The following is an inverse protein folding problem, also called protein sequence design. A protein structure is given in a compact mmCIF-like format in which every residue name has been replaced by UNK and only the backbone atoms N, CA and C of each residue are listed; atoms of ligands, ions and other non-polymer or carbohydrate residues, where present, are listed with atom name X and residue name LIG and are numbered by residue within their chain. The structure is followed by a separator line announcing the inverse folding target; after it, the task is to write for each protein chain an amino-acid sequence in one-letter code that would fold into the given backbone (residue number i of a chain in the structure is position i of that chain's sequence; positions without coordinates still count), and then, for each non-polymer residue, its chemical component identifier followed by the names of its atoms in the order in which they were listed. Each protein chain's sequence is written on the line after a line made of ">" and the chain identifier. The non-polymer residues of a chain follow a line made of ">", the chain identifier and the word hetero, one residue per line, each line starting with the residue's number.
data_IF_237467509366
#
_entry.id   IF_237467509366
#
_cell.length_a   1.000
_cell.length_b   1.000
_cell.length_c   1.000
_cell.angle_alpha   90.00
_cell.angle_beta   90.00
_cell.angle_gamma   90.00
#
_symmetry.space_group_name_H-M   'P 1'
#
loop_
_entity.id
_entity.type
_entity.pdbx_description
1 polymer ?
#
# COMPACT_ATOMS: atom_id res chain seq x y z
N UNK A 1 10.35 23.58 -25.81
CA UNK A 1 9.30 21.92 -25.54
C UNK A 1 8.94 21.83 -23.96
N UNK A 2 7.65 22.43 -23.73
CA UNK A 2 7.20 21.68 -22.68
C UNK A 2 6.89 20.42 -22.70
N UNK A 3 7.92 19.42 -21.81
CA UNK A 3 7.56 17.97 -21.37
C UNK A 3 8.03 18.11 -20.05
N UNK A 4 7.83 16.93 -19.06
CA UNK A 4 7.58 16.65 -17.95
C UNK A 4 7.93 15.29 -17.62
N UNK A 5 8.69 15.12 -16.23
CA UNK A 5 9.08 13.72 -16.49
C UNK A 5 7.83 13.27 -14.78
N UNK A 6 7.29 11.83 -15.03
CA UNK A 6 6.68 11.86 -13.84
C UNK A 6 7.15 10.12 -12.85
N UNK A 7 7.58 9.91 -12.18
CA UNK A 7 7.71 8.65 -11.43
C UNK A 7 6.30 7.94 -11.18
N UNK A 8 6.05 6.85 -11.53
CA UNK A 8 5.17 6.07 -10.90
C UNK A 8 5.60 4.15 -10.38
N UNK A 9 5.37 4.07 -9.23
CA UNK A 9 5.16 2.58 -8.48
C UNK A 9 4.03 1.90 -8.48
N UNK A 10 4.26 0.66 -8.20
CA UNK A 10 3.26 -0.26 -6.93
C UNK A 10 3.85 -0.63 -6.40
N UNK A 11 3.18 -1.83 -5.68
CA UNK A 11 3.93 -2.68 -5.28
C UNK A 11 4.48 -3.89 -5.74
N UNK A 12 3.75 -4.21 -6.91
CA UNK A 12 4.47 -5.26 -8.04
C UNK A 12 4.71 -5.09 -9.14
N UNK A 13 5.53 -3.30 -9.49
CA UNK A 13 5.97 -2.87 -9.88
C UNK A 13 7.04 -1.44 -9.72
N UNK A 14 8.40 -1.94 -9.75
CA UNK A 14 9.06 -0.75 -9.81
C UNK A 14 8.96 0.52 -10.07
N UNK A 15 9.89 1.69 -9.74
CA UNK A 15 9.73 3.06 -10.17
C UNK A 15 9.94 3.15 -11.48
N UNK A 16 9.05 3.79 -12.69
CA UNK A 16 9.45 3.98 -14.28
C UNK A 16 9.43 5.13 -13.97
N UNK A 17 10.58 5.74 -14.64
CA UNK A 17 10.20 7.38 -15.06
C UNK A 17 9.27 7.20 -16.45
N UNK A 18 8.41 8.26 -16.28
CA UNK A 18 7.33 8.27 -17.78
C UNK A 18 7.66 9.98 -18.38
N UNK A 19 8.00 9.54 -19.52
CA UNK A 19 8.12 11.17 -19.75
C UNK A 19 6.83 11.37 -20.80
N UNK A 20 6.30 12.69 -20.45
CA UNK A 20 4.97 13.26 -20.56
C UNK A 20 5.08 14.56 -21.71
N UNK A 21 4.83 14.29 -22.29
CA UNK A 21 4.38 15.48 -23.83
C UNK A 21 3.51 15.98 -23.82
N UNK A 22 3.37 17.37 -23.10
CA UNK A 22 2.25 18.16 -23.17
C UNK A 22 1.42 18.41 -24.29
N UNK A 23 2.07 18.55 -25.50
CA UNK A 23 1.81 19.13 -27.09
C UNK A 23 0.84 17.64 -27.26
N UNK A 24 1.01 16.44 -26.82
CA UNK A 24 0.49 15.42 -27.64
C UNK A 24 -0.57 14.57 -26.78
N UNK A 25 -0.11 14.86 -25.85
CA UNK A 25 -0.56 14.47 -23.96
C UNK A 25 -0.35 13.07 -24.16
N UNK A 26 0.47 12.39 -24.55
CA UNK A 26 1.20 11.06 -24.41
C UNK A 26 1.92 10.62 -23.53
N UNK A 27 2.39 10.00 -22.82
CA UNK A 27 3.25 9.00 -21.92
C UNK A 27 3.93 7.96 -22.58
N UNK A 28 5.41 8.12 -22.35
CA UNK A 28 6.18 6.85 -22.73
C UNK A 28 6.62 6.48 -21.68
N UNK A 29 7.94 5.46 -21.25
CA UNK A 29 8.37 4.86 -20.44
C UNK A 29 9.87 5.32 -21.26
N UNK A 30 10.60 5.91 -19.76
CA UNK A 30 12.02 6.23 -20.13
C UNK A 30 12.58 4.72 -19.56
N UNK A 31 13.06 4.17 -20.56
CA UNK A 31 14.06 2.81 -20.82
C UNK A 31 13.49 1.76 -20.12
N UNK A 32 13.35 0.50 -20.71
CA UNK A 32 13.03 -0.76 -20.40
C UNK A 32 13.19 -1.11 -18.96
N UNK A 33 12.46 -1.91 -18.18
CA UNK A 33 12.96 -2.67 -17.09
C UNK A 33 12.39 -3.81 -17.15
N UNK A 34 13.81 -5.13 -16.91
CA UNK A 34 13.35 -6.40 -17.11
C UNK A 34 13.25 -6.97 -15.59
N UNK A 35 11.72 -6.89 -15.33
CA UNK A 35 11.29 -7.96 -13.91
C UNK A 35 12.29 -9.62 -13.57
N UNK A 36 12.79 -9.50 -12.60
CA UNK A 36 13.19 -11.15 -12.41
C UNK A 36 12.01 -11.67 -11.79
N UNK A 37 10.92 -11.48 -11.97
CA UNK A 37 9.76 -12.24 -11.20
C UNK A 37 8.63 -12.10 -12.26
N UNK A 38 7.19 -13.04 -12.07
CA UNK A 38 6.08 -12.74 -12.74
C UNK A 38 5.43 -11.55 -12.01
N UNK A 39 5.01 -10.25 -11.97
CA UNK A 39 3.99 -9.90 -11.84
C UNK A 39 2.71 -10.29 -12.05
N UNK A 40 2.34 -10.69 -12.89
CA UNK A 40 0.78 -11.54 -13.10
C UNK A 40 0.62 -12.74 -11.98
N UNK A 41 1.60 -12.98 -11.59
CA UNK A 41 1.24 -14.33 -10.39
C UNK A 41 0.72 -13.71 -9.16
N UNK A 42 0.59 -12.26 -8.83
CA UNK A 42 0.68 -11.44 -7.82
C UNK A 42 -0.74 -10.80 -8.20
N UNK A 43 -1.37 -10.20 -6.72
CA UNK A 43 -2.27 -9.05 -7.11
C UNK A 43 -2.42 -8.14 -5.93
N UNK A 44 -3.04 -6.87 -6.00
CA UNK A 44 -3.62 -6.41 -4.79
C UNK A 44 -4.48 -5.63 -4.57
N UNK A 45 -4.93 -5.81 -3.65
CA UNK A 45 -6.66 -5.54 -3.17
C UNK A 45 -6.16 -4.12 -2.16
N UNK A 46 -7.41 -3.13 -2.37
CA UNK A 46 -7.83 -2.61 -1.11
C UNK A 46 -8.84 -3.06 -0.30
N UNK A 47 -8.81 -3.18 0.90
CA UNK A 47 -9.77 -3.52 1.93
C UNK A 47 -10.63 -2.31 2.83
N UNK A 48 -11.59 -2.51 3.01
CA UNK A 48 -11.89 -1.31 4.42
C UNK A 48 -12.38 -2.04 5.52
N UNK A 49 -11.70 -1.79 6.56
CA UNK A 49 -12.21 -2.53 8.14
C UNK A 49 -12.74 -1.61 8.76
N UNK A 50 -13.83 -1.78 10.08
CA UNK A 50 -14.09 -1.11 10.84
C UNK A 50 -12.86 -1.01 12.05
N UNK A 51 -12.62 0.08 12.42
CA UNK A 51 -11.47 0.12 14.05
C UNK A 51 -12.81 0.18 15.01
N UNK A 52 -11.98 -0.08 16.28
CA UNK A 52 -12.84 0.15 17.80
C UNK A 52 -14.63 1.37 17.79
N UNK A 53 -13.86 2.36 17.10
CA UNK A 53 -15.16 3.33 17.37
C UNK A 53 -15.70 3.22 15.89
N UNK A 54 -15.98 2.10 15.03
CA UNK A 54 -16.35 1.96 13.95
C UNK A 54 -16.06 2.76 12.39
N UNK A 55 -14.84 3.63 12.50
CA UNK A 55 -14.09 4.50 11.38
C UNK A 55 -13.66 3.56 10.47
N UNK A 56 -14.19 3.33 8.89
CA UNK A 56 -13.27 2.47 8.49
C UNK A 56 -11.86 3.12 8.06
N UNK A 57 -10.95 2.08 8.21
CA UNK A 57 -9.75 2.31 7.86
C UNK A 57 -9.41 1.42 6.55
N UNK A 58 -8.52 1.82 5.97
CA UNK A 58 -8.10 0.95 4.05
C UNK A 58 -6.99 0.23 4.53
N UNK A 59 -6.93 -1.10 4.37
CA UNK A 59 -5.93 -1.93 3.85
C UNK A 59 -5.36 -2.08 2.35
N UNK A 60 -3.97 -2.16 2.47
CA UNK A 60 -3.90 -3.12 0.89
C UNK A 60 -3.43 -4.47 1.27
N UNK A 61 -4.05 -5.46 0.72
CA UNK A 61 -3.10 -6.65 0.48
C UNK A 61 -2.84 -7.16 -0.68
N UNK A 62 -1.26 -7.52 -0.25
CA UNK A 62 -0.38 -8.04 -1.48
C UNK A 62 0.14 -9.31 -1.21
N UNK A 63 -0.43 -10.56 -2.29
CA UNK A 63 -0.45 -11.99 -2.50
C UNK A 63 -0.14 -12.19 -3.52
N UNK A 64 0.32 -14.00 -3.92
CA UNK A 64 0.16 -14.64 -4.95
C UNK A 64 -1.23 -14.83 -5.37
N UNK A 65 -2.13 -14.77 -6.42
CA UNK A 65 -3.12 -15.25 -6.73
C UNK A 65 -3.09 -16.45 -6.44
N UNK A 66 -4.96 -16.85 -6.21
CA UNK A 66 -4.99 -18.57 -5.59
C UNK A 66 -4.90 -18.41 -4.47
N UNK A 67 -4.17 -17.85 -3.47
CA UNK A 67 -3.86 -17.91 -2.70
C UNK A 67 -5.31 -18.42 -1.97
N UNK A 68 -5.53 -19.45 -1.02
CA UNK A 68 -6.73 -20.29 0.06
C UNK A 68 -6.75 -19.15 1.20
N UNK A 69 -7.73 -18.28 1.73
CA UNK A 69 -7.89 -17.79 2.75
C UNK A 69 -8.56 -18.07 3.73
N UNK A 70 -7.58 -19.48 4.13
CA UNK A 70 -7.54 -20.85 5.12
C UNK A 70 -6.86 -20.18 6.55
N UNK A 71 -6.80 -18.93 6.97
CA UNK A 71 -6.38 -18.26 8.16
C UNK A 71 -4.13 -18.99 8.48
N UNK A 72 -4.43 -19.87 7.52
CA UNK A 72 -2.55 -20.66 7.73
C UNK A 72 -1.48 -19.80 7.33
N UNK A 73 -1.79 -18.52 6.38
CA UNK A 73 -0.76 -17.49 5.27
C UNK A 73 -0.30 -16.85 6.41
N UNK A 74 1.32 -16.91 6.07
CA UNK A 74 2.06 -16.01 6.79
C UNK A 74 1.62 -14.58 6.30
N UNK A 75 1.72 -13.51 7.48
CA UNK A 75 1.04 -12.61 7.39
C UNK A 75 2.06 -11.12 7.66
N UNK A 76 2.34 -10.41 7.18
CA UNK A 76 3.43 -9.40 7.34
C UNK A 76 2.68 -8.48 7.53
N UNK A 77 1.73 -7.15 9.14
CA UNK A 77 1.36 -6.42 8.41
C UNK A 77 2.01 -5.14 9.30
N UNK A 78 2.17 -4.14 7.98
CA UNK A 78 2.77 -3.01 8.53
C UNK A 78 1.70 -1.75 8.63
N UNK A 79 2.11 -1.21 9.33
CA UNK A 79 1.46 0.47 9.46
C UNK A 79 2.40 1.39 9.98
N UNK A 80 1.98 2.98 9.95
CA UNK A 80 2.83 3.85 10.12
C UNK A 80 2.13 4.75 11.25
N UNK A 81 0.94 5.33 10.92
CA UNK A 81 -0.33 6.30 11.58
C UNK A 81 0.51 7.41 11.98
N UNK A 82 0.96 8.32 11.42
CA UNK A 82 1.38 9.39 12.35
C UNK A 82 2.12 10.34 11.45
N UNK A 83 2.04 11.85 11.84
CA UNK A 83 2.98 12.80 11.07
C UNK A 83 2.29 12.99 9.67
N UNK A 84 1.55 12.65 9.30
CA UNK A 84 0.98 13.32 8.34
C UNK A 84 1.48 12.64 6.97
N UNK A 85 2.21 11.74 7.19
CA UNK A 85 2.66 10.75 6.40
C UNK A 85 1.29 9.52 5.91
N UNK A 86 1.28 9.88 4.48
CA UNK A 86 0.47 8.30 3.66
C UNK A 86 1.57 7.36 3.82
N UNK A 87 1.33 6.30 3.82
CA UNK A 87 1.57 4.93 3.46
C UNK A 87 1.55 4.54 2.19
N UNK A 88 2.08 4.99 0.67
CA UNK A 88 1.44 5.08 -0.33
C UNK A 88 2.34 3.68 -0.83
N UNK A 89 1.74 2.69 -2.21
CA UNK A 89 2.10 2.10 -3.00
C UNK A 89 3.19 2.12 -3.00
N UNK A 90 4.42 1.54 -2.90
CA UNK A 90 6.09 1.23 -3.11
C UNK A 90 6.42 -0.28 -3.09
N UNK A 91 7.10 -0.47 -4.03
CA UNK A 91 8.34 -1.92 -4.54
C UNK A 91 8.96 -1.39 -3.63
N UNK A 92 9.26 -3.18 -3.61
CA UNK A 92 10.50 -3.74 -2.99
C UNK A 92 11.05 -4.67 -3.22
N UNK A 93 12.00 -5.40 -3.73
CA UNK A 93 12.57 -6.18 -3.87
C UNK A 93 11.83 -7.52 -3.08
N UNK A 94 12.71 -7.17 -1.72
CA UNK A 94 12.65 -8.18 -0.80
C UNK A 94 11.25 -8.58 -0.19
N UNK A 95 10.24 -7.60 -0.39
CA UNK A 95 9.09 -8.23 -0.03
C UNK A 95 8.03 -8.89 -1.36
N UNK A 96 8.68 -8.87 -2.59
CA UNK A 96 8.61 -9.66 -3.61
C UNK A 96 9.26 -11.32 -3.30
N UNK A 97 10.31 -11.16 -2.40
CA UNK A 97 10.52 -12.82 -2.29
C UNK A 97 9.81 -13.15 -0.87
N UNK A 98 9.10 -12.06 0.13
CA UNK A 98 8.25 -12.85 1.19
C UNK A 98 7.23 -13.53 -0.10
N UNK A 99 6.35 -13.06 -1.05
CA UNK A 99 5.37 -13.32 -1.33
C UNK A 99 5.34 -14.54 -2.10
N UNK A 100 6.70 -14.49 -2.77
CA UNK A 100 7.12 -15.84 -3.46
C UNK A 100 6.94 -17.07 -2.46
N UNK A 101 7.52 -16.55 -1.66
CA UNK A 101 7.03 -17.92 -0.41
C UNK A 101 5.66 -18.07 0.34
N UNK A 102 4.58 -17.57 -0.21
CA UNK A 102 3.56 -17.50 0.25
C UNK A 102 2.88 -16.97 1.12
N UNK A 103 3.72 -15.82 1.61
CA UNK A 103 3.57 -14.78 2.42
C UNK A 103 2.03 -13.65 2.11
N UNK A 104 1.48 -13.36 3.22
CA UNK A 104 0.51 -11.86 2.60
C UNK A 104 1.45 -10.85 3.29
N UNK A 105 1.60 -9.61 2.33
CA UNK A 105 2.00 -8.57 2.74
C UNK A 105 0.54 -7.37 3.16
N UNK A 106 0.03 -6.96 4.05
CA UNK A 106 -0.68 -5.97 4.08
C UNK A 106 -0.28 -4.86 5.05
N UNK A 107 -0.77 -3.55 4.37
CA UNK A 107 -0.66 -2.28 4.90
C UNK A 107 -1.68 -1.63 5.18
N UNK A 108 -1.82 -1.42 6.70
CA UNK A 108 -2.96 -0.75 6.74
C UNK A 108 -2.80 1.20 7.04
N UNK A 109 -3.93 1.45 6.23
CA UNK A 109 -3.61 3.04 6.25
C UNK A 109 -4.23 3.91 7.63
N UNK A 110 -3.48 3.52 8.77
CA UNK A 110 -4.01 3.91 9.62
C UNK A 110 -4.31 5.46 10.48
N UNK A 111 -5.18 5.80 10.75
CA UNK A 111 -5.16 7.28 11.22
C UNK A 111 -4.27 8.03 12.09
N UNK A 112 -3.92 9.51 12.03
CA UNK A 112 -2.67 9.60 11.98
C UNK A 112 -1.79 9.68 10.86
N UNK A 113 -2.03 9.26 10.44
CA UNK A 113 -1.72 9.39 8.78
C UNK A 113 -2.03 10.38 7.92
N UNK A 114 -2.17 10.63 6.28
CA UNK A 114 -2.34 11.75 5.39
C UNK A 114 -3.62 11.16 4.20
N UNK A 115 -3.79 9.36 4.38
CA UNK A 115 -4.41 9.44 3.01
C UNK A 115 -5.98 9.90 2.92
N UNK A 116 -6.39 10.63 4.17
CA UNK A 116 -7.97 11.17 3.51
C UNK A 116 -7.63 12.53 4.38
N UNK A 117 -6.48 13.37 4.26
CA UNK A 117 -6.01 14.63 4.94
C UNK A 117 -6.28 14.86 6.11
N UNK A 118 -6.09 16.16 6.02
CA UNK A 118 -5.89 16.67 8.05
C UNK A 118 -6.44 16.26 8.71
N UNK A 119 -8.11 16.00 8.30
CA UNK A 119 -8.97 15.45 9.71
C UNK A 119 -8.46 14.09 10.19
N UNK A 120 -7.67 13.16 8.87
CA UNK A 120 -7.10 11.86 9.28
C UNK A 120 -6.09 12.01 9.96
N UNK A 121 -4.88 12.72 9.80
CA UNK A 121 -4.53 13.43 10.55
C UNK A 121 -4.06 13.75 11.93
N UNK A 122 -5.14 14.51 12.33
CA UNK A 122 -5.81 14.56 13.70
C UNK A 122 -6.27 13.91 14.02
N UNK A 123 -6.58 12.96 13.69
CA UNK A 123 -7.92 12.12 14.43
C UNK A 123 -6.73 10.63 15.22
N UNK A 124 -5.19 10.53 14.82
CA UNK A 124 -4.06 10.05 15.03
C UNK A 124 -2.83 10.92 16.12
N UNK A 125 -3.29 11.80 16.61
CA UNK A 125 -2.51 12.78 17.02
C UNK A 125 -3.15 13.25 18.26
N UNK A 126 -1.89 13.58 19.51
CA UNK A 126 -2.04 13.80 20.87
C UNK A 126 -3.04 12.87 21.75
N UNK A 127 -4.01 13.63 22.17
CA UNK A 127 -4.83 13.01 22.89
C UNK A 127 -5.59 11.78 22.60
N UNK A 128 -5.35 11.68 20.95
CA UNK A 128 -6.45 10.58 20.05
C UNK A 128 -5.39 9.63 19.71
N UNK A 129 -3.76 9.90 19.98
CA UNK A 129 -3.01 8.42 19.42
C UNK A 129 -3.36 7.00 19.89
N UNK A 130 -4.56 6.80 20.50
CA UNK A 130 -4.52 5.73 20.95
C UNK A 130 -5.63 5.15 19.80
N UNK A 131 -6.00 6.25 18.87
CA UNK A 131 -6.91 5.61 18.27
C UNK A 131 -6.06 4.72 16.62
N UNK A 132 -4.55 5.18 17.26
CA UNK A 132 -3.81 4.16 15.64
C UNK A 132 -3.33 3.17 16.38
N UNK A 133 -3.12 2.77 17.35
CA UNK A 133 -3.46 1.61 17.78
C UNK A 133 -4.35 0.86 17.66
N UNK A 134 -5.59 1.61 18.15
CA UNK A 134 -6.90 0.85 17.80
C UNK A 134 -7.03 0.40 16.01
N UNK A 135 -6.51 1.12 15.55
CA UNK A 135 -6.83 0.95 13.87
C UNK A 135 -5.80 -0.55 13.73
N UNK A 136 -4.70 -0.54 14.64
CA UNK A 136 -3.45 -1.25 13.86
C UNK A 136 -4.13 -2.59 14.39
N UNK A 137 -4.77 -3.05 16.07
CA UNK A 137 -5.13 -4.00 16.38
C UNK A 137 -6.00 -4.39 15.33
N UNK A 138 -6.83 -3.36 15.69
CA UNK A 138 -8.66 -4.05 14.15
C UNK A 138 -8.02 -4.44 12.95
N UNK A 139 -6.95 -4.08 12.66
CA UNK A 139 -6.54 -4.55 11.19
C UNK A 139 -5.73 -6.21 11.38
N UNK A 140 -5.17 -6.37 12.47
CA UNK A 140 -4.69 -7.82 12.88
C UNK A 140 -6.13 -8.26 13.15
N UNK A 141 -6.95 -8.06 14.31
CA UNK A 141 -8.25 -9.02 14.16
C UNK A 141 -8.84 -9.17 12.66
N UNK A 142 -8.56 -8.46 12.02
CA UNK A 142 -9.81 -8.35 10.43
C UNK A 142 -8.90 -9.63 9.70
N UNK A 143 -7.69 -9.21 9.97
CA UNK A 143 -6.64 -10.75 9.32
C UNK A 143 -7.04 -12.38 9.54
N UNK A 144 -7.48 -12.43 10.73
CA UNK A 144 -7.96 -13.69 11.14
C UNK A 144 -9.25 -13.85 10.48
#
# INVERSE_FOLDING_TARGET
>A
RRSSDLSFASFLYPSVNLHYDLKTRTLSPFGEQKLKFNPEEFETSQVFYPSKDGTQVSMYLVHRKGLKLDGDNPCLLYGYGGFNISVTPSFSASRILWLEMGGVYAVANLRGGSEYGDHWHRSGMLDKKQNVFDDFIAAAEWLI
#
